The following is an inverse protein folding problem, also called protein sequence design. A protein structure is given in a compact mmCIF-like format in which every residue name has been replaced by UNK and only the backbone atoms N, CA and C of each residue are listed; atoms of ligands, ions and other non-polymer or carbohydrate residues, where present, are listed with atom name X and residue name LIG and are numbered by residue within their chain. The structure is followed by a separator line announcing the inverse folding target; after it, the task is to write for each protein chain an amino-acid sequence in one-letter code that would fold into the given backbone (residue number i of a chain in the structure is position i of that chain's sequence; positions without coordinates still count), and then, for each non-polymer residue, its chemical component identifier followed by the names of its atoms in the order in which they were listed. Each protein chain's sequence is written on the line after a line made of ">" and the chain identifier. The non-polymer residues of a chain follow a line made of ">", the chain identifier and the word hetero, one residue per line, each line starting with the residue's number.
data_IF_701432705051
#
_entry.id   IF_701432705051
#
_cell.length_a   1.000
_cell.length_b   1.000
_cell.length_c   1.000
_cell.angle_alpha   90.00
_cell.angle_beta   90.00
_cell.angle_gamma   90.00
#
_symmetry.space_group_name_H-M   'P 1'
#
loop_
_entity.id
_entity.type
_entity.pdbx_description
1 polymer ?
#
# COMPACT_ATOMS: atom_id res chain seq x y z
N UNK A 1 36.82 -24.30 -65.52
CA UNK A 1 36.71 -24.73 -64.28
C UNK A 1 36.19 -23.24 -63.53
N UNK A 2 34.65 -23.11 -63.77
CA UNK A 2 33.72 -21.69 -62.62
C UNK A 2 33.50 -22.06 -61.11
N UNK A 3 34.31 -21.00 -60.63
CA UNK A 3 34.32 -21.54 -59.34
C UNK A 3 32.69 -21.72 -58.14
N UNK A 4 32.87 -22.97 -57.80
CA UNK A 4 31.84 -23.29 -56.70
C UNK A 4 31.89 -22.49 -55.47
N UNK A 5 33.03 -21.67 -54.92
CA UNK A 5 33.11 -21.02 -53.63
C UNK A 5 32.47 -20.08 -53.65
N UNK A 6 31.82 -18.93 -54.38
CA UNK A 6 30.82 -18.23 -54.37
C UNK A 6 29.45 -17.81 -54.02
N UNK A 7 29.15 -18.86 -54.26
CA UNK A 7 27.44 -18.87 -54.16
C UNK A 7 27.35 -19.31 -52.54
N UNK A 8 28.18 -19.78 -51.86
CA UNK A 8 28.19 -21.06 -50.73
C UNK A 8 28.24 -19.61 -49.51
N UNK A 9 29.11 -18.55 -50.01
CA UNK A 9 29.06 -17.21 -48.77
C UNK A 9 27.96 -16.33 -49.16
N UNK A 10 27.16 -16.09 -50.02
CA UNK A 10 25.92 -15.28 -50.18
C UNK A 10 24.71 -16.14 -48.84
N UNK A 11 24.61 -17.42 -48.97
CA UNK A 11 23.96 -17.82 -48.16
C UNK A 11 24.20 -17.88 -47.01
N UNK A 12 25.07 -17.68 -46.73
CA UNK A 12 25.61 -17.65 -45.23
C UNK A 12 25.64 -16.22 -44.71
N UNK A 13 25.60 -15.50 -45.19
CA UNK A 13 25.43 -13.88 -45.06
C UNK A 13 23.87 -13.66 -44.89
N UNK A 14 22.74 -14.38 -45.44
CA UNK A 14 21.50 -14.35 -44.89
C UNK A 14 20.89 -14.86 -43.70
N UNK A 15 21.46 -16.10 -43.93
CA UNK A 15 21.36 -16.91 -42.36
C UNK A 15 21.97 -16.03 -41.47
N UNK A 16 22.87 -15.78 -41.13
CA UNK A 16 23.79 -14.84 -39.95
C UNK A 16 22.74 -13.36 -39.78
N UNK A 17 22.17 -13.18 -40.71
CA UNK A 17 21.53 -11.55 -40.49
C UNK A 17 20.01 -11.89 -39.98
N UNK A 18 19.30 -13.17 -40.61
CA UNK A 18 18.45 -13.57 -39.88
C UNK A 18 18.39 -14.09 -38.30
N UNK A 19 19.39 -14.51 -38.07
CA UNK A 19 20.44 -15.42 -36.83
C UNK A 19 19.85 -13.96 -35.72
N UNK A 20 20.88 -12.49 -36.07
CA UNK A 20 21.32 -12.08 -35.31
C UNK A 20 19.84 -10.97 -35.36
N UNK A 21 19.25 -10.46 -36.31
CA UNK A 21 17.92 -10.07 -35.77
C UNK A 21 17.01 -11.19 -34.79
N UNK A 22 16.74 -12.25 -34.75
CA UNK A 22 16.04 -12.84 -34.16
C UNK A 22 16.53 -12.94 -32.43
N UNK A 23 17.90 -12.91 -32.15
CA UNK A 23 18.62 -12.95 -31.27
C UNK A 23 18.52 -11.60 -30.53
N UNK A 24 18.73 -10.28 -31.53
CA UNK A 24 18.30 -8.94 -30.90
C UNK A 24 16.67 -8.95 -30.43
N UNK A 25 15.85 -9.55 -31.04
CA UNK A 25 14.24 -9.41 -30.97
C UNK A 25 14.20 -10.26 -29.36
N UNK A 26 15.12 -11.27 -29.26
CA UNK A 26 14.68 -12.04 -27.78
C UNK A 26 15.25 -11.15 -26.56
N UNK A 27 16.31 -10.04 -26.63
CA UNK A 27 16.80 -9.18 -26.11
C UNK A 27 16.17 -8.11 -25.42
N UNK A 28 15.20 -7.64 -26.56
CA UNK A 28 14.85 -6.85 -26.01
C UNK A 28 13.43 -7.33 -25.24
N UNK A 29 13.16 -8.40 -25.35
CA UNK A 29 11.63 -9.29 -24.11
C UNK A 29 12.24 -9.15 -23.07
N UNK A 30 13.12 -9.17 -22.76
CA UNK A 30 13.39 -9.71 -21.66
C UNK A 30 13.78 -8.32 -20.72
N UNK A 31 13.51 -7.18 -21.23
CA UNK A 31 13.24 -6.06 -20.40
C UNK A 31 12.22 -5.71 -19.80
N UNK A 32 10.62 -6.35 -20.42
CA UNK A 32 9.67 -5.90 -19.70
C UNK A 32 9.17 -6.94 -18.42
N UNK A 33 9.48 -6.34 -17.44
CA UNK A 33 8.85 -7.10 -16.28
C UNK A 33 7.49 -6.76 -16.07
N UNK A 34 6.68 -7.75 -16.30
CA UNK A 34 5.44 -7.84 -15.79
C UNK A 34 5.36 -8.33 -14.85
N UNK A 35 5.32 -7.06 -13.15
CA UNK A 35 4.77 -7.60 -12.25
C UNK A 35 3.28 -7.81 -11.97
N UNK A 36 3.21 -9.06 -11.54
CA UNK A 36 1.81 -9.61 -11.82
C UNK A 36 1.33 -9.07 -9.97
N UNK A 37 0.22 -7.99 -10.34
CA UNK A 37 -0.63 -7.33 -9.31
C UNK A 37 -1.60 -8.63 -8.67
N UNK A 38 -1.67 -8.21 -7.63
CA UNK A 38 -3.03 -9.34 -7.10
C UNK A 38 -4.27 -8.93 -7.40
N UNK A 39 -5.38 -9.70 -7.72
CA UNK A 39 -6.68 -9.38 -8.02
C UNK A 39 -7.64 -8.33 -6.41
N UNK A 40 -8.12 -7.37 -7.90
CA UNK A 40 -8.68 -6.00 -7.23
C UNK A 40 -9.52 -6.86 -5.85
N UNK A 41 -9.67 -6.07 -4.53
CA UNK A 41 -10.84 -6.60 -4.03
C UNK A 41 -11.73 -5.48 -3.73
N UNK A 42 -12.95 -5.18 -3.97
CA UNK A 42 -14.19 -4.20 -3.25
C UNK A 42 -14.28 -4.87 -1.87
N UNK A 43 -14.00 -5.54 -1.07
CA UNK A 43 -14.61 -5.69 0.07
C UNK A 43 -13.31 -4.84 0.95
N UNK A 44 -12.14 -5.41 0.15
CA UNK A 44 -11.06 -5.01 1.19
C UNK A 44 -11.13 -3.26 0.82
N UNK A 45 -11.35 -2.24 0.03
CA UNK A 45 -11.27 -1.01 -0.44
C UNK A 45 -12.89 0.02 0.37
N UNK A 46 -13.39 -1.64 0.73
CA UNK A 46 -14.83 -0.81 1.53
C UNK A 46 -13.92 -0.88 2.93
N UNK A 47 -13.22 -1.78 3.22
CA UNK A 47 -13.15 -2.02 4.71
C UNK A 47 -12.19 -0.56 4.88
N UNK A 48 -10.96 -0.36 4.06
CA UNK A 48 -9.97 0.54 4.02
C UNK A 48 -10.59 2.14 4.26
N UNK A 49 -11.67 2.22 3.61
CA UNK A 49 -12.45 3.46 3.75
C UNK A 49 -13.51 3.91 5.08
N UNK A 50 -14.19 2.36 5.60
CA UNK A 50 -14.97 2.43 6.89
C UNK A 50 -13.90 3.00 7.98
N UNK A 51 -12.53 2.01 7.90
CA UNK A 51 -11.67 1.86 8.83
C UNK A 51 -11.17 3.74 8.54
N UNK A 52 -10.85 4.02 8.08
CA UNK A 52 -10.28 5.58 7.41
C UNK A 52 -11.25 6.19 8.59
N UNK A 53 -12.70 6.76 7.94
CA UNK A 53 -13.78 7.14 8.11
C UNK A 53 -14.01 7.08 10.01
N UNK A 54 -13.53 6.24 10.60
CA UNK A 54 -13.81 5.80 11.83
C UNK A 54 -12.60 6.22 12.43
N UNK A 55 -11.23 6.64 12.05
CA UNK A 55 -10.22 6.78 12.43
C UNK A 55 -10.53 8.52 12.55
N UNK A 56 -10.63 9.34 11.64
CA UNK A 56 -10.89 10.68 10.97
C UNK A 56 -11.89 11.29 12.06
N UNK A 57 -12.69 10.66 12.02
CA UNK A 57 -13.92 10.68 13.26
C UNK A 57 -13.24 11.21 14.15
N UNK A 58 -12.89 9.63 15.01
CA UNK A 58 -12.23 9.96 16.21
C UNK A 58 -11.15 10.76 16.49
N UNK A 59 -10.37 11.46 15.83
CA UNK A 59 -9.64 12.89 15.89
C UNK A 59 -10.36 14.17 15.86
N UNK A 60 -11.77 13.76 15.04
CA UNK A 60 -12.38 15.47 15.04
C UNK A 60 -13.35 15.65 16.09
N UNK A 61 -13.77 14.49 17.34
CA UNK A 61 -14.25 14.06 17.76
C UNK A 61 -13.42 15.11 19.13
N UNK A 62 -12.00 14.73 19.39
CA UNK A 62 -11.43 15.05 20.04
C UNK A 62 -10.92 16.63 20.07
N UNK A 63 -11.37 16.87 18.45
CA UNK A 63 -10.62 18.50 18.50
C UNK A 63 -11.75 19.15 18.61
N UNK A 64 -13.25 18.75 18.62
CA UNK A 64 -14.60 19.44 18.59
C UNK A 64 -15.00 19.71 20.02
N UNK A 65 -14.32 19.18 21.37
CA UNK A 65 -14.39 19.25 22.23
C UNK A 65 -14.20 20.29 23.13
N UNK A 66 -15.40 21.30 23.67
CA UNK A 66 -15.47 22.65 24.38
C UNK A 66 -13.94 22.40 25.64
N UNK A 67 -13.99 23.41 25.99
CA UNK A 67 -13.23 23.83 27.09
C UNK A 67 -13.22 22.83 28.11
N UNK A 68 -14.46 23.02 28.59
CA UNK A 68 -14.99 22.46 30.10
C UNK A 68 -14.85 20.64 29.84
N UNK A 69 -14.63 20.20 28.27
CA UNK A 69 -14.75 18.75 27.78
C UNK A 69 -13.26 18.40 28.01
N UNK A 70 -12.03 18.84 27.75
CA UNK A 70 -10.95 18.57 27.84
C UNK A 70 -10.41 17.65 28.28
N UNK A 71 -11.21 17.05 29.85
CA UNK A 71 -10.45 16.39 30.49
C UNK A 71 -11.22 14.33 29.33
N UNK A 72 -11.95 14.64 28.69
CA UNK A 72 -12.45 13.49 27.49
C UNK A 72 -11.23 13.25 26.89
N UNK A 73 -10.21 13.89 26.34
CA UNK A 73 -9.07 13.64 25.63
C UNK A 73 -8.39 13.19 26.54
N UNK A 74 -8.71 12.53 27.67
CA UNK A 74 -7.48 11.10 28.46
C UNK A 74 -7.78 10.08 27.53
N UNK A 75 -6.76 9.25 27.55
CA UNK A 75 -6.34 8.07 27.53
C UNK A 75 -8.03 7.06 27.65
N UNK A 76 -8.22 7.28 29.10
CA UNK A 76 -8.93 6.57 29.46
C UNK A 76 -10.25 6.21 29.00
N UNK A 77 -10.81 7.86 28.53
CA UNK A 77 -12.08 8.74 27.59
C UNK A 77 -12.10 7.69 26.71
N UNK A 78 -10.88 7.71 26.21
CA UNK A 78 -10.91 7.11 24.67
C UNK A 78 -10.55 5.77 24.26
N UNK A 79 -10.22 4.89 25.32
CA UNK A 79 -9.42 3.68 25.23
C UNK A 79 -10.14 2.94 24.40
N UNK A 80 -11.82 2.60 24.23
CA UNK A 80 -12.52 1.62 23.68
C UNK A 80 -12.37 2.30 22.11
N UNK A 81 -12.61 3.72 22.19
CA UNK A 81 -12.43 3.45 20.02
C UNK A 81 -11.01 3.50 20.00
N UNK A 82 -9.70 3.43 20.68
CA UNK A 82 -8.43 3.04 20.14
C UNK A 82 -8.32 1.31 19.71
N UNK A 83 -9.43 0.91 21.11
CA UNK A 83 -9.10 -1.02 21.03
C UNK A 83 -10.37 -1.33 19.74
N UNK A 84 -11.56 -0.65 19.49
CA UNK A 84 -12.25 -0.92 18.23
C UNK A 84 -11.68 -0.47 17.13
N UNK A 85 -10.46 0.23 16.79
CA UNK A 85 -10.23 0.92 15.68
C UNK A 85 -8.98 0.30 15.36
N UNK A 86 -7.98 -0.70 16.43
CA UNK A 86 -7.06 -0.94 16.59
C UNK A 86 -7.14 -3.13 16.19
N UNK A 87 -9.11 -2.71 16.03
CA UNK A 87 -9.20 -4.44 15.95
C UNK A 87 -9.69 -4.74 14.22
N UNK A 88 -10.11 -2.93 13.88
CA UNK A 88 -10.50 -3.12 12.27
C UNK A 88 -9.36 -3.33 11.56
N UNK A 89 -7.64 -2.43 12.29
CA UNK A 89 -6.75 -2.34 11.46
C UNK A 89 -6.57 -3.89 11.62
N UNK A 90 -6.04 -4.66 12.33
CA UNK A 90 -5.53 -6.15 13.03
C UNK A 90 -6.38 -7.07 11.86
N UNK A 91 -7.93 -6.73 11.41
CA UNK A 91 -8.57 -7.59 10.59
C UNK A 91 -7.93 -6.97 9.23
N UNK A 92 -7.92 -5.88 8.88
CA UNK A 92 -7.55 -5.54 7.40
C UNK A 92 -6.07 -5.90 7.17
N UNK A 93 -5.20 -6.37 8.25
CA UNK A 93 -3.79 -6.50 8.17
C UNK A 93 -3.56 -8.20 7.71
N UNK A 94 -4.63 -9.34 8.67
CA UNK A 94 -4.67 -10.55 8.30
C UNK A 94 -5.45 -10.90 7.12
N UNK A 95 -6.11 -10.30 6.62
CA UNK A 95 -7.17 -10.06 5.39
C UNK A 95 -6.06 -9.80 4.26
N UNK A 96 -4.78 -9.22 4.39
CA UNK A 96 -3.87 -8.87 3.48
C UNK A 96 -2.82 -9.20 3.47
N UNK A 97 -2.54 -10.01 4.28
CA UNK A 97 -1.47 -10.91 4.41
C UNK A 97 -1.88 -12.32 3.91
N UNK A 98 -2.87 -12.93 4.13
CA UNK A 98 -3.26 -14.27 3.16
C UNK A 98 -3.12 -14.12 1.76
N UNK A 99 -3.57 -13.16 1.35
CA UNK A 99 -3.65 -12.44 -0.58
C UNK A 99 -2.53 -12.88 -0.59
N UNK A 100 -2.33 -13.64 -2.10
CA UNK A 100 -1.46 -13.55 -2.96
C UNK A 100 -0.71 -12.43 -3.57
N UNK A 101 0.87 -12.32 -4.21
CA UNK A 101 1.04 -11.32 -4.65
C UNK A 101 0.84 -9.94 -3.92
N UNK A 102 0.44 -9.77 -2.79
CA UNK A 102 0.23 -8.53 -2.17
C UNK A 102 1.18 -8.04 -1.11
N UNK A 103 2.42 -8.17 -1.46
CA UNK A 103 3.33 -7.56 -0.56
C UNK A 103 3.82 -6.45 0.09
N UNK A 104 3.42 -5.17 -1.45
CA UNK A 104 3.59 -3.98 -1.46
C UNK A 104 2.16 -3.18 -0.27
N UNK A 105 0.80 -3.62 -0.78
CA UNK A 105 -0.18 -3.66 0.16
C UNK A 105 -0.17 -3.95 1.46
N UNK A 106 0.25 -5.46 1.71
CA UNK A 106 0.64 -5.82 3.25
C UNK A 106 1.26 -4.53 4.03
N UNK A 107 2.50 -4.69 3.19
CA UNK A 107 3.35 -3.45 4.00
C UNK A 107 2.89 -1.89 4.40
N UNK A 108 1.92 -1.46 3.68
CA UNK A 108 1.28 -0.27 3.88
C UNK A 108 0.29 -0.57 4.86
N UNK A 109 -0.45 -1.32 5.18
CA UNK A 109 -0.78 -1.63 6.30
C UNK A 109 -1.00 -2.46 7.28
N UNK A 110 0.61 -2.67 7.46
CA UNK A 110 1.58 -3.00 8.50
C UNK A 110 1.75 -1.79 9.27
N UNK A 111 2.75 -0.71 8.33
CA UNK A 111 2.99 0.84 8.58
C UNK A 111 1.83 1.16 9.41
N UNK A 112 0.82 1.17 8.81
CA UNK A 112 -0.61 2.02 9.59
C UNK A 112 -1.11 1.33 10.54
N UNK A 113 -1.12 0.29 10.93
CA UNK A 113 -1.85 -0.42 12.12
C UNK A 113 -0.28 -0.08 13.16
N UNK A 114 0.99 -0.33 12.76
CA UNK A 114 1.99 -0.38 13.72
C UNK A 114 2.19 1.39 14.20
N UNK A 115 1.71 2.54 13.27
CA UNK A 115 1.67 3.68 13.82
C UNK A 115 0.26 3.74 15.00
N UNK A 116 -0.57 3.54 14.54
CA UNK A 116 -1.69 3.11 15.36
C UNK A 116 -1.54 3.16 17.12
N UNK A 117 -0.72 1.85 16.80
CA UNK A 117 -0.09 1.27 17.75
C UNK A 117 0.80 2.38 18.51
N UNK A 118 1.16 2.78 17.93
CA UNK A 118 2.43 3.76 18.54
C UNK A 118 1.82 5.03 19.20
N UNK A 119 0.69 5.77 18.21
CA UNK A 119 0.02 6.70 18.59
C UNK A 119 -1.06 6.86 19.92
N UNK A 120 -1.37 5.31 20.18
CA UNK A 120 -2.21 4.67 21.02
C UNK A 120 -1.28 4.55 22.44
N UNK A 121 0.43 4.32 22.53
CA UNK A 121 0.72 3.94 23.28
C UNK A 121 1.44 5.38 23.80
N UNK A 122 1.94 6.47 22.78
CA UNK A 122 2.54 7.72 22.98
C UNK A 122 1.27 8.46 23.98
N UNK A 123 -0.17 8.37 23.74
CA UNK A 123 -1.31 9.02 24.28
C UNK A 123 -1.33 8.38 25.58
N UNK A 124 -1.11 7.15 25.54
CA UNK A 124 -1.52 6.50 27.20
C UNK A 124 -0.12 6.56 28.24
N UNK A 125 1.20 7.38 27.35
CA UNK A 125 2.04 7.86 28.45
C UNK A 125 1.89 9.44 28.49
N UNK A 126 1.34 10.25 27.94
CA UNK A 126 1.37 11.47 27.66
C UNK A 126 -0.15 11.65 29.05
N UNK A 127 -1.11 10.16 28.52
CA UNK A 127 -2.09 10.77 29.54
C UNK A 127 -3.12 11.41 28.85
N UNK A 128 -3.28 12.83 28.01
CA UNK A 128 -3.88 13.53 27.64
C UNK A 128 -3.18 13.91 25.49
N UNK A 129 -3.73 14.67 24.95
CA UNK A 129 -3.41 15.57 23.46
C UNK A 129 -3.99 16.53 23.37
N UNK A 130 -2.69 17.18 23.16
CA UNK A 130 -2.87 18.23 22.34
C UNK A 130 -3.44 18.54 20.91
N UNK A 131 -4.20 19.73 20.39
CA UNK A 131 -4.56 19.92 19.26
C UNK A 131 -3.27 19.70 18.29
N UNK A 132 -2.58 20.13 18.25
CA UNK A 132 -0.95 19.98 17.20
C UNK A 132 -0.94 18.02 17.83
N UNK A 133 -0.97 17.62 18.28
CA UNK A 133 -0.70 16.10 18.06
C UNK A 133 -1.57 15.80 17.60
N UNK A 134 -2.96 15.67 17.82
CA UNK A 134 -4.36 15.37 17.25
C UNK A 134 -4.59 15.28 15.95
N UNK A 135 -4.08 16.98 15.56
CA UNK A 135 -4.31 17.15 13.92
C UNK A 135 -2.79 16.67 13.21
N UNK A 136 -1.65 16.72 13.91
CA UNK A 136 -0.81 15.72 12.96
C UNK A 136 -0.69 14.20 12.85
N UNK A 137 -1.88 13.81 14.13
CA UNK A 137 -2.02 12.39 14.18
C UNK A 137 -2.94 11.94 13.26
N UNK A 138 -4.02 12.62 13.01
CA UNK A 138 -5.23 12.55 11.85
C UNK A 138 -4.36 12.31 10.43
N UNK A 139 -3.29 13.46 10.60
CA UNK A 139 -3.08 13.44 9.08
C UNK A 139 -1.87 12.78 8.43
N UNK A 140 -1.54 11.91 9.81
CA UNK A 140 -0.69 11.15 9.12
C UNK A 140 -1.15 9.74 8.92
N UNK A 141 -2.35 9.09 9.39
CA UNK A 141 -3.15 8.40 9.22
C UNK A 141 -3.94 9.13 8.26
N UNK A 142 -5.16 9.93 7.44
CA UNK A 142 -5.20 10.49 6.55
C UNK A 142 -4.20 9.21 5.29
N UNK A 143 -2.91 10.15 5.18
CA UNK A 143 -2.31 9.88 4.16
C UNK A 143 -1.26 8.23 3.53
N UNK A 144 -1.61 7.44 5.01
CA UNK A 144 -1.74 6.39 4.66
C UNK A 144 -2.61 5.05 4.29
N UNK A 145 -3.77 5.73 5.20
CA UNK A 145 -5.20 5.40 4.03
C UNK A 145 -5.78 5.89 2.64
N UNK A 146 -5.38 7.26 2.37
CA UNK A 146 -5.19 6.98 0.85
C UNK A 146 -4.33 6.69 0.23
N UNK A 147 -3.11 6.19 0.14
CA UNK A 147 -2.02 5.27 0.13
C UNK A 147 -2.65 4.18 -0.35
N UNK A 148 -3.28 3.48 0.41
CA UNK A 148 -4.06 2.18 0.56
C UNK A 148 -5.16 2.44 -0.47
N UNK A 149 -5.64 2.88 -0.60
CA UNK A 149 -6.83 3.15 -1.40
C UNK A 149 -6.61 3.15 -2.51
N UNK A 150 -5.17 3.79 -3.08
CA UNK A 150 -4.57 3.64 -4.36
C UNK A 150 -4.05 2.63 -4.54
N UNK A 151 -3.37 1.84 -3.79
CA UNK A 151 -2.46 0.91 -3.95
C UNK A 151 -3.92 -0.30 -4.31
N UNK A 152 -5.22 -0.64 -3.61
CA UNK A 152 -6.14 -1.69 -4.01
C UNK A 152 -6.81 -0.73 -5.32
N UNK A 153 -7.36 0.07 -5.63
CA UNK A 153 -7.56 0.59 -6.97
C UNK A 153 -6.77 0.01 -7.98
N UNK A 154 -5.89 0.74 -8.01
CA UNK A 154 -4.70 0.58 -9.22
C UNK A 154 -5.37 -1.13 -9.79
N UNK A 155 -5.27 -2.13 -9.15
CA UNK A 155 -5.07 -3.74 -9.48
C UNK A 155 -6.49 -3.60 -9.61
N UNK A 156 -7.24 -2.65 -9.98
CA UNK A 156 -8.33 -2.66 -11.71
C UNK A 156 -7.62 -3.13 -12.86
N UNK A 157 -6.67 -2.22 -12.94
CA UNK A 157 -5.73 -2.22 -14.33
C UNK A 157 -5.05 -3.39 -14.37
#
# INVERSE_FOLDING_TARGET
>A
MINSSTNRIILFKHGFSLNAFFLICVLFFSHCRVHLLPEFDAAILEQIDQTAKRVDKFYLELLELDPANLHKRSYSSCSDSYITIQSELNSLYIKNKIRPLNKNTLRIVEITRDLWIKYKSEHKQAQTLTNGVIELNRQSMEELFYTMRIAEKIKKQ
#
